data_IF_598412618287
#
_entry.id   IF_598412618287
#
_cell.length_a   1.000
_cell.length_b   1.000
_cell.length_c   1.000
_cell.angle_alpha   90.00
_cell.angle_beta   90.00
_cell.angle_gamma   90.00
#
_symmetry.space_group_name_H-M   'P 1'
#
loop_
_entity.id
_entity.type
_entity.pdbx_description
1 polymer ?
#
# COMPACT_ATOMS: atom_id res chain seq x y z
N UNK A 1 17.38 9.11 -4.28
CA UNK A 1 16.88 9.88 -4.14
C UNK A 1 15.91 9.47 -2.68
N UNK A 2 16.38 10.37 -1.58
CA UNK A 2 15.57 10.62 -0.33
C UNK A 2 13.99 10.45 -0.78
N UNK A 3 13.05 9.75 0.72
CA UNK A 3 12.02 10.56 0.14
C UNK A 3 11.46 11.40 0.49
N UNK A 4 10.69 12.03 0.49
CA UNK A 4 9.87 12.79 1.46
C UNK A 4 8.51 12.88 1.68
N UNK A 5 8.35 11.94 1.26
CA UNK A 5 6.41 12.06 1.83
C UNK A 5 6.10 10.16 1.60
N UNK A 6 5.35 9.52 3.00
CA UNK A 6 4.30 8.48 3.28
C UNK A 6 3.72 8.31 3.50
N UNK A 7 2.68 7.29 2.71
CA UNK A 7 1.53 6.65 2.46
C UNK A 7 1.44 5.78 3.31
N UNK A 8 0.87 5.47 4.67
CA UNK A 8 1.10 4.47 5.23
C UNK A 8 -0.66 4.16 5.37
N UNK A 9 -0.90 2.52 4.86
CA UNK A 9 -2.67 2.15 4.68
C UNK A 9 -2.44 0.90 5.34
N UNK A 10 -3.45 0.67 6.47
CA UNK A 10 -3.66 -0.52 7.02
C UNK A 10 -5.53 -0.96 6.56
N UNK A 11 -5.16 -2.41 6.23
CA UNK A 11 -6.34 -2.96 6.01
C UNK A 11 -6.78 -4.47 6.43
N UNK A 12 -8.04 -3.98 7.31
CA UNK A 12 -8.21 -5.30 8.59
C UNK A 12 -9.06 -6.60 7.92
N UNK A 13 -8.97 -7.50 8.51
CA UNK A 13 -9.71 -8.85 7.62
C UNK A 13 -10.33 -9.39 8.78
N UNK A 14 -11.73 -10.05 8.42
CA UNK A 14 -12.17 -11.61 9.16
C UNK A 14 -11.23 -12.54 9.55
N UNK A 15 -10.42 -12.87 8.53
CA UNK A 15 -9.54 -14.39 8.95
C UNK A 15 -8.43 -13.59 8.01
N UNK A 16 -7.38 -14.30 8.64
CA UNK A 16 -5.89 -14.22 7.91
C UNK A 16 -6.28 -15.10 6.38
N UNK A 17 -7.21 -15.92 6.44
CA UNK A 17 -7.04 -16.96 5.21
C UNK A 17 -7.66 -15.57 3.85
N UNK A 18 -8.36 -14.49 4.25
CA UNK A 18 -9.02 -13.46 3.57
C UNK A 18 -8.04 -12.62 3.34
N UNK A 19 -6.86 -12.37 4.25
CA UNK A 19 -6.47 -10.85 4.85
C UNK A 19 -4.91 -11.87 3.49
N UNK A 20 -4.65 -13.07 3.25
CA UNK A 20 -3.47 -13.31 2.48
C UNK A 20 -3.81 -13.67 1.03
N UNK A 21 -5.12 -14.13 1.00
CA UNK A 21 -5.85 -14.19 -0.49
C UNK A 21 -5.56 -12.93 -0.78
N UNK A 22 -6.51 -11.63 -0.27
CA UNK A 22 -6.19 -10.34 -0.88
C UNK A 22 -4.75 -9.61 -1.12
N UNK A 23 -3.78 -10.21 -0.36
CA UNK A 23 -2.56 -9.60 -0.66
C UNK A 23 -2.05 -10.61 -1.46
N UNK A 24 -2.25 -12.02 -2.17
CA UNK A 24 -1.93 -12.33 -2.86
C UNK A 24 -2.10 -11.66 -4.38
N UNK A 25 -3.64 -11.31 -4.30
CA UNK A 25 -4.24 -10.77 -5.95
C UNK A 25 -3.83 -9.50 -6.10
N UNK A 26 -3.65 -8.46 -4.56
CA UNK A 26 -2.73 -7.33 -4.55
C UNK A 26 -1.47 -7.22 -5.49
N UNK A 27 -0.54 -8.06 -4.78
CA UNK A 27 0.41 -8.42 -5.83
C UNK A 27 0.64 -8.72 -6.94
N UNK A 28 -0.36 -9.45 -7.43
CA UNK A 28 -0.44 -9.94 -9.01
C UNK A 28 -1.10 -8.83 -9.72
N UNK A 29 -1.85 -7.51 -9.34
CA UNK A 29 -2.00 -6.64 -9.98
C UNK A 29 -1.16 -5.48 -9.61
N UNK A 30 -0.26 -5.56 -8.58
CA UNK A 30 0.77 -4.48 -8.58
C UNK A 30 1.77 -4.32 -9.11
N UNK A 31 2.16 -5.69 -9.38
CA UNK A 31 3.73 -5.84 -10.03
C UNK A 31 3.86 -5.56 -11.21
N UNK A 32 2.63 -5.94 -12.48
CA UNK A 32 3.38 -5.50 -13.57
C UNK A 32 2.68 -3.35 -13.68
N UNK A 33 2.49 -2.69 -12.61
CA UNK A 33 2.04 -1.39 -12.62
C UNK A 33 3.02 -0.85 -12.16
N UNK A 34 4.46 -1.42 -11.41
CA UNK A 34 5.73 -1.30 -10.62
C UNK A 34 6.38 -0.12 -11.40
N UNK A 35 6.62 -0.46 -12.47
CA UNK A 35 7.38 0.50 -13.62
C UNK A 35 6.57 2.31 -13.84
N UNK A 36 4.64 1.87 -13.97
CA UNK A 36 4.39 3.20 -13.87
C UNK A 36 4.45 3.83 -12.34
N UNK A 37 4.37 3.46 -11.56
CA UNK A 37 4.12 3.75 -9.91
C UNK A 37 5.78 4.66 -9.91
N UNK A 38 6.92 3.93 -10.11
CA UNK A 38 8.56 4.75 -10.03
C UNK A 38 8.40 5.55 -10.55
N UNK A 39 7.80 5.49 -12.34
CA UNK A 39 8.08 6.77 -13.34
C UNK A 39 7.52 7.89 -12.44
N UNK A 40 6.05 7.89 -11.62
CA UNK A 40 5.42 8.61 -11.33
C UNK A 40 5.67 9.61 -9.82
N UNK A 41 7.11 8.64 -9.81
CA UNK A 41 7.64 9.07 -8.35
C UNK A 41 7.70 8.26 -7.33
N UNK A 42 7.14 7.41 -6.90
CA UNK A 42 6.89 6.30 -5.70
C UNK A 42 8.72 5.56 -6.11
N UNK A 43 9.22 6.05 -5.06
CA UNK A 43 10.84 5.00 -4.09
C UNK A 43 10.24 3.71 -3.86
N UNK A 44 9.33 3.42 -3.15
CA UNK A 44 9.56 2.33 -2.33
C UNK A 44 7.81 1.61 -2.21
N UNK A 45 7.98 0.67 -2.06
CA UNK A 45 6.65 -0.09 -1.16
C UNK A 45 7.00 -1.35 -0.17
N UNK A 46 6.44 -1.15 0.98
CA UNK A 46 6.85 -2.78 1.62
C UNK A 46 5.42 -2.44 2.41
N UNK A 47 4.88 -4.02 1.81
CA UNK A 47 3.62 -4.61 2.86
C UNK A 47 4.12 -5.49 4.28
N UNK A 48 3.53 -5.41 4.70
CA UNK A 48 3.80 -5.75 6.07
C UNK A 48 2.55 -6.57 7.20
N UNK A 49 2.77 -7.59 7.54
CA UNK A 49 1.19 -8.04 8.16
C UNK A 49 2.00 -7.71 9.99
N UNK A 50 1.26 -7.08 10.60
CA UNK A 50 0.83 -6.77 11.83
C UNK A 50 0.67 -8.30 12.98
N UNK A 51 1.80 -8.13 13.52
CA UNK A 51 2.26 -9.99 14.17
C UNK A 51 1.94 -9.27 15.46
N UNK A 52 1.81 -8.10 16.16
CA UNK A 52 1.74 -8.01 17.72
C UNK A 52 0.08 -8.01 17.68
N UNK A 53 -0.69 -7.71 17.39
CA UNK A 53 -2.32 -7.92 17.71
C UNK A 53 -3.11 -9.12 17.35
N UNK A 54 -3.08 -9.55 18.81
CA UNK A 54 -3.42 -11.30 18.98
C UNK A 54 -4.93 -11.04 18.55
N UNK A 55 -5.63 -12.18 17.55
CA UNK A 55 -6.89 -12.11 16.86
C UNK A 55 -7.17 -10.80 15.98
N UNK A 56 -5.97 -10.02 15.29
CA UNK A 56 -6.24 -9.07 14.48
C UNK A 56 -5.54 -10.20 13.20
N UNK A 57 -6.67 -9.13 12.06
CA UNK A 57 -5.58 -9.88 10.70
C UNK A 57 -5.31 -8.52 10.25
N UNK A 58 -4.15 -8.34 10.31
CA UNK A 58 -4.33 -6.95 9.70
C UNK A 58 -2.89 -6.46 8.76
N UNK A 59 -2.72 -6.25 7.48
CA UNK A 59 -1.88 -5.65 6.59
C UNK A 59 -1.63 -4.13 6.67
N UNK A 60 -0.51 -3.97 6.63
CA UNK A 60 0.20 -2.49 6.46
C UNK A 60 0.57 -2.56 4.82
N UNK A 61 0.69 -1.41 4.56
CA UNK A 61 1.01 -1.22 3.11
C UNK A 61 1.44 0.54 3.13
N UNK A 62 2.92 0.56 3.13
CA UNK A 62 3.46 1.74 2.91
C UNK A 62 4.49 2.30 1.83
N UNK A 63 3.66 3.19 1.16
CA UNK A 63 4.45 4.10 0.10
C UNK A 63 5.44 5.04 0.25
N UNK A 64 6.89 5.23 -0.26
CA UNK A 64 7.41 6.50 -0.12
C UNK A 64 7.57 7.10 -1.34
N UNK A 65 7.43 8.07 -1.28
CA UNK A 65 7.45 9.15 -2.96
C UNK A 65 8.53 10.22 -2.57
N UNK A 66 9.11 10.61 -3.73
CA UNK A 66 9.95 11.48 -3.76
C UNK A 66 9.55 12.85 -3.17
N UNK A 67 8.08 13.18 -3.62
CA UNK A 67 7.69 14.56 -3.08
C UNK A 67 5.88 14.51 -3.10
N UNK A 68 5.69 15.17 -3.03
CA UNK A 68 4.05 15.52 -2.90
C UNK A 68 3.17 15.54 -4.34
N UNK A 69 3.89 15.75 -5.38
CA UNK A 69 3.35 15.58 -6.38
C UNK A 69 3.44 14.10 -7.03
N UNK A 70 4.86 13.68 -6.50
CA UNK A 70 4.22 11.98 -7.24
C UNK A 70 3.30 11.55 -6.23
N UNK A 71 3.45 11.76 -5.33
CA UNK A 71 1.52 10.99 -4.44
C UNK A 71 0.79 11.28 -5.45
N UNK A 72 0.36 12.56 -5.53
CA UNK A 72 -1.02 13.14 -6.32
C UNK A 72 -0.87 12.06 -7.31
N UNK A 73 -0.05 12.04 -8.29
CA UNK A 73 0.37 11.40 -9.87
C UNK A 73 0.33 9.45 -9.51
N UNK A 74 0.46 9.16 -8.22
CA UNK A 74 0.30 7.21 -7.67
C UNK A 74 -1.32 7.43 -7.42
N UNK A 75 -2.28 8.08 -7.02
CA UNK A 75 -3.35 8.80 -7.07
C UNK A 75 -4.38 7.52 -8.21
N UNK A 76 -3.78 8.29 -9.36
CA UNK A 76 -4.46 7.26 -10.55
C UNK A 76 -4.50 5.81 -10.35
N UNK A 77 -3.23 5.95 -10.21
CA UNK A 77 -3.04 4.34 -10.24
C UNK A 77 -3.53 3.34 -9.06
N UNK A 78 -3.72 4.09 -8.23
CA UNK A 78 -4.03 3.19 -7.29
C UNK A 78 -5.64 2.83 -7.80
N UNK A 79 -6.05 4.42 -8.08
CA UNK A 79 -7.68 3.91 -8.37
C UNK A 79 -7.79 2.50 -9.61
N UNK A 80 -6.70 2.23 -10.99
CA UNK A 80 -6.82 1.18 -11.45
C UNK A 80 -6.53 0.28 -10.82
N UNK A 81 -5.32 -0.12 -10.05
CA UNK A 81 -5.17 -1.19 -9.23
C UNK A 81 -6.57 -1.44 -8.40
N UNK A 82 -7.20 -0.75 -7.54
CA UNK A 82 -8.34 -0.78 -6.46
C UNK A 82 -9.42 -1.58 -7.42
N UNK A 83 -9.67 -0.82 -8.59
CA UNK A 83 -10.92 -1.39 -9.35
C UNK A 83 -10.74 -2.96 -10.18
N UNK A 84 -9.49 -3.08 -10.56
CA UNK A 84 -9.17 -4.83 -10.47
C UNK A 84 -9.36 -5.35 -9.76
N UNK A 85 -8.54 -5.50 -8.44
CA UNK A 85 -9.06 -5.74 -6.80
C UNK A 85 -10.37 -6.24 -6.41
N UNK A 86 -11.40 -5.32 -6.89
CA UNK A 86 -13.17 -5.13 -6.86
C UNK A 86 -13.21 -6.26 -7.74
N UNK A 87 -12.60 -6.47 -8.78
CA UNK A 87 -13.10 -7.63 -10.45
C UNK A 87 -12.99 -8.51 -9.67
N UNK A 88 -11.69 -8.73 -9.07
CA UNK A 88 -11.48 -10.53 -8.09
C UNK A 88 -11.55 -10.76 -7.24
N UNK A 89 -12.37 -9.78 -6.44
CA UNK A 89 -12.13 -9.95 -4.64
C UNK A 89 -13.41 -9.73 -4.11
N UNK A 90 -14.36 -10.13 -3.62
CA UNK A 90 -15.51 -9.46 -2.63
C UNK A 90 -15.31 -9.55 -1.31
N UNK A 91 -13.84 -9.75 -0.49
CA UNK A 91 -13.57 -9.72 0.81
C UNK A 91 -13.87 -8.56 0.87
N UNK A 92 -14.06 -8.13 2.25
CA UNK A 92 -14.28 -7.70 2.85
C UNK A 92 -13.20 -7.09 3.65
N UNK A 93 -13.06 -5.23 4.00
CA UNK A 93 -12.19 -5.23 4.41
C UNK A 93 -12.18 -3.51 5.17
N UNK A 94 -11.50 -3.21 6.46
CA UNK A 94 -11.48 -1.98 6.92
C UNK A 94 -10.27 -1.53 6.62
N UNK A 95 -10.45 -0.21 5.97
CA UNK A 95 -9.46 0.36 5.29
C UNK A 95 -8.75 1.56 6.15
N UNK A 96 -7.98 1.98 6.92
CA UNK A 96 -7.43 3.41 7.59
C UNK A 96 -6.43 3.73 6.23
N UNK A 97 -6.50 4.51 5.82
CA UNK A 97 -4.97 5.75 5.19
C UNK A 97 -4.67 7.04 5.60
N UNK A 98 -3.39 7.00 5.68
CA UNK A 98 -3.01 8.07 6.37
C UNK A 98 -1.68 8.31 5.83
N UNK A 99 -1.28 9.67 5.53
CA UNK A 99 -0.16 10.40 4.93
C UNK A 99 0.93 11.28 5.27
N UNK A 100 1.68 10.88 5.21
CA UNK A 100 2.77 12.05 6.35
C UNK A 100 4.01 12.78 5.78
N UNK A 101 4.39 13.75 6.32
CA UNK A 101 5.52 14.44 5.35
C UNK A 101 6.54 13.79 6.40
N UNK A 102 7.69 13.40 6.08
CA UNK A 102 9.18 13.00 6.49
C UNK A 102 9.80 14.44 7.61
N UNK A 103 9.52 14.23 8.86
CA UNK A 103 10.55 14.72 9.67
C UNK A 103 11.80 14.89 10.15
N UNK A 104 12.06 13.69 9.66
CA UNK A 104 13.84 12.73 10.17
C UNK A 104 13.61 11.56 9.64
N UNK A 105 15.04 11.32 8.78
CA UNK A 105 15.22 10.26 8.18
C UNK A 105 16.59 9.68 8.33
N UNK A 106 16.84 8.69 9.45
CA UNK A 106 18.19 7.94 9.92
C UNK A 106 18.34 6.94 9.58
N UNK A 107 19.49 7.04 9.01
CA UNK A 107 19.86 5.47 8.76
C UNK A 107 21.18 4.98 9.69
N UNK A 108 20.83 4.02 10.24
CA UNK A 108 21.79 3.28 11.13
C UNK A 108 23.06 2.33 10.51
#
# INVERSE_FOLDING_TARGET
MEPKLISYITSKYASKGDMMYDETLWAEIIEPMLPRFKEAGALRQVVSQVWNKEGSFILANTWEYVDEKAFVACQELFREAEAELAKRSDISQIITASRSVILRDVHL
#
